data_IF_600296098304
#
_entry.id   IF_600296098304
#
_cell.length_a   1.000
_cell.length_b   1.000
_cell.length_c   1.000
_cell.angle_alpha   90.00
_cell.angle_beta   90.00
_cell.angle_gamma   90.00
#
_symmetry.space_group_name_H-M   'P 1'
#
loop_
_entity.id
_entity.type
_entity.pdbx_description
1 polymer ?
#
# COMPACT_ATOMS: atom_id res chain seq x y z
N UNK A 1 24.81 -14.38 -14.05
CA UNK A 1 23.82 -14.77 -13.59
C UNK A 1 23.28 -15.30 -12.62
N UNK A 2 24.21 -16.59 -12.51
CA UNK A 2 24.05 -17.79 -11.45
C UNK A 2 24.07 -17.25 -9.93
N UNK A 3 24.97 -16.02 -10.09
CA UNK A 3 25.86 -16.35 -8.44
C UNK A 3 24.78 -15.81 -7.39
N UNK A 4 24.13 -14.75 -7.95
CA UNK A 4 22.88 -13.82 -7.13
C UNK A 4 21.61 -14.68 -6.86
N UNK A 5 21.15 -15.84 -7.60
CA UNK A 5 20.14 -16.36 -6.84
C UNK A 5 20.59 -17.38 -5.76
N UNK A 6 21.84 -17.74 -5.40
CA UNK A 6 21.99 -18.64 -4.21
C UNK A 6 22.18 -17.65 -3.29
N UNK A 7 22.84 -16.40 -3.19
CA UNK A 7 22.87 -15.45 -1.96
C UNK A 7 21.46 -15.16 -1.43
N UNK A 8 20.26 -15.45 -2.43
CA UNK A 8 18.47 -15.21 -1.78
C UNK A 8 18.13 -15.90 -1.06
N UNK A 9 18.74 -17.80 -1.36
CA UNK A 9 18.25 -18.75 -0.37
C UNK A 9 18.53 -18.83 1.08
N UNK A 10 19.46 -18.31 1.10
CA UNK A 10 20.33 -18.79 2.55
C UNK A 10 19.60 -17.83 3.68
N UNK A 11 18.78 -17.27 2.94
CA UNK A 11 18.30 -16.02 4.65
C UNK A 11 16.94 -16.18 5.03
N UNK A 12 16.13 -17.34 4.58
CA UNK A 12 14.85 -17.64 4.70
C UNK A 12 14.80 -19.21 5.69
N UNK A 13 16.35 -19.42 5.87
CA UNK A 13 15.93 -20.60 7.32
C UNK A 13 15.96 -20.38 8.46
N UNK A 14 15.95 -18.94 9.23
CA UNK A 14 16.24 -18.22 10.43
C UNK A 14 15.65 -18.30 11.53
N UNK A 15 13.97 -18.80 10.93
CA UNK A 15 12.77 -18.31 12.10
C UNK A 15 12.85 -19.64 13.01
N UNK A 16 12.59 -20.02 13.17
CA UNK A 16 12.22 -20.77 14.38
C UNK A 16 12.93 -21.58 15.57
N UNK A 17 12.53 -21.48 16.90
CA UNK A 17 12.47 -22.24 17.77
C UNK A 17 12.77 -21.20 19.13
N UNK A 18 11.61 -21.35 20.11
CA UNK A 18 12.21 -21.46 21.56
C UNK A 18 10.65 -20.98 22.57
N UNK A 19 10.65 -22.38 23.51
CA UNK A 19 9.34 -22.56 24.29
C UNK A 19 9.67 -22.35 25.66
N UNK A 20 8.85 -22.21 26.49
CA UNK A 20 9.28 -21.99 28.19
C UNK A 20 8.53 -22.85 29.31
N UNK A 21 8.70 -23.60 29.99
CA UNK A 21 7.72 -23.96 31.12
C UNK A 21 7.45 -23.01 32.37
N UNK A 22 6.96 -22.94 33.34
CA UNK A 22 6.17 -23.00 34.53
C UNK A 22 6.07 -22.79 36.00
N UNK A 23 5.89 -22.73 36.88
CA UNK A 23 5.82 -22.21 37.98
C UNK A 23 4.93 -21.87 39.56
N UNK A 24 5.78 -22.25 40.78
CA UNK A 24 5.32 -22.14 41.88
C UNK A 24 5.53 -21.62 42.97
N UNK A 25 4.88 -20.10 44.47
CA UNK A 25 5.14 -20.48 45.34
C UNK A 25 6.55 -19.43 45.81
N UNK A 26 6.50 -18.34 45.97
CA UNK A 26 7.86 -18.08 46.40
C UNK A 26 7.56 -16.06 47.19
N UNK A 27 7.19 -15.51 47.53
CA UNK A 27 6.58 -14.73 47.91
C UNK A 27 6.94 -13.99 49.13
N UNK A 28 7.25 -15.19 50.26
CA UNK A 28 7.56 -15.26 51.33
C UNK A 28 9.27 -15.17 51.38
N UNK A 29 10.03 -15.30 50.75
CA UNK A 29 11.36 -15.60 50.31
C UNK A 29 11.83 -14.84 49.94
N UNK A 30 11.22 -13.50 49.42
CA UNK A 30 11.55 -12.27 48.70
C UNK A 30 11.38 -11.03 49.72
N UNK A 31 11.09 -10.92 50.55
CA UNK A 31 10.43 -9.96 51.92
C UNK A 31 11.29 -10.63 53.21
N UNK A 32 11.95 -11.08 53.35
CA UNK A 32 13.14 -12.41 54.08
C UNK A 32 14.20 -11.47 53.72
N UNK A 33 14.70 -11.48 52.71
CA UNK A 33 15.88 -11.27 51.82
C UNK A 33 15.87 -10.15 51.26
N UNK A 34 15.20 -9.00 51.23
CA UNK A 34 15.48 -7.76 50.87
C UNK A 34 15.82 -6.80 52.19
N UNK A 35 16.11 -7.62 53.48
CA UNK A 35 16.99 -7.00 54.14
C UNK A 35 18.68 -7.53 54.25
N UNK A 36 19.18 -7.89 53.32
CA UNK A 36 20.37 -8.60 53.34
C UNK A 36 21.18 -7.58 51.89
N UNK A 37 22.82 -6.91 52.20
CA UNK A 37 22.71 -6.25 51.26
C UNK A 37 24.32 -7.00 50.53
N UNK A 38 24.51 -8.10 50.07
CA UNK A 38 25.25 -8.63 49.04
C UNK A 38 24.14 -8.96 47.57
N UNK A 39 24.67 -8.47 46.42
CA UNK A 39 24.33 -8.62 45.24
C UNK A 39 23.66 -10.54 44.89
N UNK A 40 21.98 -10.11 44.77
CA UNK A 40 21.47 -11.21 44.74
C UNK A 40 21.16 -11.74 43.83
N UNK A 41 21.36 -13.20 42.95
CA UNK A 41 21.41 -13.62 42.08
C UNK A 41 19.88 -14.70 42.07
N UNK A 42 18.46 -14.39 41.73
CA UNK A 42 17.63 -15.28 42.18
C UNK A 42 17.20 -16.19 41.25
N UNK A 43 17.52 -16.96 40.93
CA UNK A 43 16.78 -17.76 39.58
C UNK A 43 15.53 -18.47 40.30
N UNK A 44 14.50 -17.86 40.23
CA UNK A 44 13.08 -18.41 40.16
C UNK A 44 12.15 -18.16 39.26
N UNK A 45 11.58 -19.45 38.62
CA UNK A 45 10.25 -19.08 37.60
C UNK A 45 8.98 -18.19 37.59
N UNK A 46 8.85 -18.55 38.77
CA UNK A 46 7.29 -17.28 39.12
C UNK A 46 7.10 -15.88 39.55
N UNK A 47 8.50 -15.19 39.62
CA UNK A 47 8.07 -13.33 40.02
C UNK A 47 9.39 -13.38 39.59
N UNK A 48 9.90 -12.60 38.23
CA UNK A 48 11.28 -12.19 37.48
C UNK A 48 11.49 -11.10 38.39
N UNK A 49 12.40 -11.03 39.49
CA UNK A 49 13.27 -9.49 40.49
C UNK A 49 14.37 -10.08 39.42
N UNK A 50 14.28 -8.72 38.90
CA UNK A 50 15.68 -8.39 38.31
C UNK A 50 16.32 -6.94 38.29
N UNK A 51 17.54 -7.09 39.55
CA UNK A 51 18.81 -6.05 39.34
C UNK A 51 19.05 -5.80 38.20
N UNK A 52 18.99 -4.29 37.67
CA UNK A 52 19.54 -3.33 36.81
C UNK A 52 20.82 -3.77 36.19
N UNK A 53 21.06 -4.89 36.05
CA UNK A 53 22.11 -5.34 35.83
C UNK A 53 23.32 -4.85 34.34
N UNK A 54 22.25 -4.63 33.27
CA UNK A 54 22.89 -3.59 32.02
C UNK A 54 22.86 -2.12 32.22
N UNK A 55 22.21 -1.77 32.97
CA UNK A 55 22.78 0.01 32.55
C UNK A 55 23.49 0.24 33.80
N UNK A 56 23.40 -0.23 35.06
CA UNK A 56 23.71 0.22 36.70
C UNK A 56 25.20 -0.79 36.65
N UNK A 57 26.20 -1.46 36.01
CA UNK A 57 27.23 -2.50 36.18
C UNK A 57 28.19 -2.45 37.50
N UNK A 58 27.21 -1.40 38.47
CA UNK A 58 28.21 -0.88 39.65
C UNK A 58 27.41 -0.89 40.80
N UNK A 59 25.85 -1.12 40.50
CA UNK A 59 25.08 -1.52 41.69
C UNK A 59 24.51 0.19 42.28
N UNK A 60 25.16 1.67 41.79
CA UNK A 60 25.04 2.61 42.60
C UNK A 60 23.71 2.87 42.71
N UNK A 61 22.51 2.71 41.87
CA UNK A 61 21.45 2.90 42.01
C UNK A 61 20.54 2.09 43.08
N UNK A 62 21.23 1.08 43.07
CA UNK A 62 20.14 0.15 44.55
C UNK A 62 18.61 0.13 43.83
N UNK A 63 18.00 0.08 42.97
CA UNK A 63 16.96 -0.28 42.27
C UNK A 63 16.91 -1.82 41.99
N UNK A 64 15.76 -2.09 42.31
CA UNK A 64 14.93 -3.50 42.03
C UNK A 64 13.70 -3.08 41.33
N UNK A 65 13.58 -3.99 40.30
CA UNK A 65 12.39 -4.33 39.87
C UNK A 65 11.81 -5.67 39.59
N UNK A 66 10.94 -5.75 40.16
CA UNK A 66 9.81 -6.73 40.44
C UNK A 66 8.60 -7.06 39.63
N UNK A 67 8.39 -7.75 38.89
CA UNK A 67 6.83 -8.34 38.33
C UNK A 67 6.45 -9.51 38.52
N UNK A 68 5.14 -9.31 38.52
CA UNK A 68 4.36 -10.39 39.64
C UNK A 68 3.06 -10.31 38.92
N UNK A 69 2.83 -11.27 38.12
CA UNK A 69 1.72 -11.90 36.88
C UNK A 69 0.65 -12.15 37.82
N UNK A 70 -0.68 -11.83 37.62
CA UNK A 70 -2.14 -12.33 38.59
C UNK A 70 -2.20 -14.17 38.42
N UNK A 71 -1.48 -14.24 37.13
CA UNK A 71 -1.59 -15.86 37.44
C UNK A 71 -1.36 -16.55 38.56
N UNK A 72 0.10 -15.90 38.68
CA UNK A 72 0.79 -16.39 40.09
C UNK A 72 0.82 -16.20 41.07
N UNK A 73 0.45 -14.99 41.82
CA UNK A 73 -0.20 -13.86 42.54
C UNK A 73 -1.26 -13.31 43.15
N UNK A 74 -2.62 -14.35 42.74
CA UNK A 74 -3.69 -13.77 42.94
C UNK A 74 -3.85 -13.33 44.59
N UNK A 75 -2.89 -13.70 45.59
CA UNK A 75 -3.17 -13.20 47.06
C UNK A 75 -2.69 -12.15 47.63
N UNK A 76 -1.37 -11.99 46.36
CA UNK A 76 -0.38 -10.21 46.60
C UNK A 76 -1.52 -9.03 45.84
N UNK A 77 -2.78 -9.48 45.23
CA UNK A 77 -2.88 -8.74 44.18
C UNK A 77 -4.26 -8.17 44.95
N UNK A 78 -5.10 -9.38 45.65
CA UNK A 78 -5.78 -9.14 46.88
C UNK A 78 -5.36 -8.32 48.13
N UNK A 79 -4.29 -8.91 48.90
CA UNK A 79 -3.79 -8.25 49.62
C UNK A 79 -3.39 -6.20 49.40
N UNK A 80 -2.95 -6.06 48.27
CA UNK A 80 -2.54 -4.79 47.58
C UNK A 80 -4.30 -4.54 47.24
N UNK A 81 -5.39 -4.77 47.46
CA UNK A 81 -6.68 -4.33 46.91
C UNK A 81 -6.29 -3.50 45.52
N UNK A 82 -5.95 -4.61 44.50
CA UNK A 82 -5.76 -4.61 43.16
C UNK A 82 -6.88 -4.38 42.40
N UNK A 83 -7.54 -3.62 41.65
CA UNK A 83 -8.65 -4.38 40.94
C UNK A 83 -8.44 -4.26 39.38
N UNK A 84 -7.20 -4.07 39.01
CA UNK A 84 -6.65 -3.73 37.51
C UNK A 84 -5.54 -3.93 37.25
N UNK A 85 -5.55 -4.15 36.16
CA UNK A 85 -4.07 -4.40 35.39
C UNK A 85 -4.08 -3.77 34.19
N UNK A 86 -2.70 -3.69 33.49
CA UNK A 86 -1.29 -2.95 34.79
C UNK A 86 -1.16 -2.34 35.63
N UNK A 87 -0.38 -2.30 36.70
CA UNK A 87 -0.32 -1.38 38.37
C UNK A 87 1.06 -1.12 38.04
N UNK A 88 1.96 -0.05 38.36
CA UNK A 88 3.57 0.33 38.40
C UNK A 88 3.12 0.36 39.92
N UNK A 89 3.60 0.23 40.73
CA UNK A 89 3.86 0.72 42.36
C UNK A 89 5.48 1.39 42.57
N UNK A 90 5.61 1.49 43.33
CA UNK A 90 7.05 2.27 43.48
C UNK A 90 6.99 2.05 45.42
N UNK A 91 7.44 1.17 45.86
CA UNK A 91 8.17 1.28 47.12
C UNK A 91 9.18 2.18 47.48
N UNK A 92 9.60 3.53 48.44
CA UNK A 92 10.27 4.19 48.77
C UNK A 92 10.66 3.00 49.79
N UNK A 93 12.74 3.58 50.06
CA UNK A 93 13.19 3.14 51.02
C UNK A 93 13.00 3.28 52.33
N UNK A 94 12.90 2.06 53.10
CA UNK A 94 12.38 2.45 54.42
C UNK A 94 13.42 2.64 55.35
N UNK A 95 14.34 1.89 54.68
CA UNK A 95 15.96 2.00 55.50
C UNK A 95 16.76 2.59 55.07
N UNK A 96 17.79 3.70 55.84
CA UNK A 96 19.18 4.12 54.44
C UNK A 96 18.98 5.64 54.66
N UNK A 97 20.07 6.29 53.71
CA UNK A 97 20.49 8.14 53.48
C UNK A 97 19.04 8.65 52.88
N UNK A 98 18.20 8.25 52.09
CA UNK A 98 16.82 8.63 51.97
C UNK A 98 15.70 7.64 52.11
N UNK A 99 15.80 7.52 53.49
CA UNK A 99 14.37 6.61 53.64
C UNK A 99 13.40 7.75 54.31
N UNK A 100 12.18 7.49 53.27
CA UNK A 100 10.88 8.27 53.46
C UNK A 100 10.38 8.19 55.13
N UNK A 101 9.66 8.90 55.82
CA UNK A 101 8.98 8.49 56.91
C UNK A 101 7.59 7.67 56.52
N UNK A 102 6.93 8.29 55.42
CA UNK A 102 6.12 7.51 55.27
C UNK A 102 6.22 6.26 54.15
N UNK A 103 6.15 5.35 54.42
CA UNK A 103 6.11 3.96 54.05
C UNK A 103 5.33 3.61 52.15
N UNK A 104 4.17 4.15 52.33
CA UNK A 104 3.55 3.91 51.68
C UNK A 104 3.94 3.35 49.88
N UNK A 105 3.21 2.94 49.46
CA UNK A 105 3.88 2.46 48.07
C UNK A 105 2.74 3.74 47.15
N UNK A 106 3.56 3.89 46.41
CA UNK A 106 3.40 5.31 45.53
C UNK A 106 2.71 4.54 43.92
N UNK A 107 1.52 4.84 43.69
CA UNK A 107 0.69 4.38 42.27
C UNK A 107 0.96 4.72 41.12
N UNK A 108 1.01 4.70 39.99
CA UNK A 108 1.19 4.76 38.79
C UNK A 108 0.23 4.06 37.61
N UNK A 109 -0.54 5.15 37.30
CA UNK A 109 -2.27 4.31 36.68
C UNK A 109 -1.91 4.47 35.08
N UNK A 110 -2.01 3.78 34.37
CA UNK A 110 -2.04 3.27 32.93
C UNK A 110 -3.22 3.51 32.36
N UNK A 111 -3.96 4.69 32.61
CA UNK A 111 -4.93 5.32 32.51
C UNK A 111 -5.53 5.78 30.73
N UNK A 112 -4.19 5.93 29.93
CA UNK A 112 -4.05 6.35 28.69
C UNK A 112 -2.42 5.81 27.99
N UNK A 113 -2.13 5.53 27.17
CA UNK A 113 -1.37 5.15 25.98
C UNK A 113 -0.51 6.21 26.24
N UNK A 114 0.58 5.76 27.52
CA UNK A 114 1.52 6.13 28.06
C UNK A 114 2.80 5.48 27.31
N UNK A 115 3.68 6.58 27.03
CA UNK A 115 4.49 6.83 26.02
C UNK A 115 6.17 5.62 27.24
N UNK A 116 6.91 5.32 27.44
CA UNK A 116 7.90 4.98 28.04
C UNK A 116 8.84 5.71 28.04
N UNK A 117 8.69 7.33 28.10
CA UNK A 117 9.43 8.00 28.27
C UNK A 117 8.85 8.30 29.43
N UNK A 118 7.58 9.02 29.53
CA UNK A 118 6.53 9.01 30.38
C UNK A 118 6.84 8.15 31.76
N UNK A 119 6.49 7.11 31.71
CA UNK A 119 6.97 6.06 32.96
C UNK A 119 8.58 6.27 33.67
N UNK A 120 9.76 6.18 32.13
CA UNK A 120 10.75 6.40 32.88
C UNK A 120 11.07 8.13 33.80
N UNK A 121 10.09 9.29 32.84
CA UNK A 121 10.22 10.60 33.98
C UNK A 121 9.31 10.16 35.06
N UNK A 122 8.39 9.47 35.43
CA UNK A 122 7.90 9.45 36.61
C UNK A 122 8.66 8.74 37.85
N UNK A 123 9.31 7.53 37.18
CA UNK A 123 10.46 6.69 38.13
C UNK A 123 11.91 7.78 38.65
N UNK A 124 12.20 8.79 37.69
CA UNK A 124 12.92 9.29 37.78
C UNK A 124 13.12 10.48 38.57
N UNK A 125 11.63 11.12 39.18
CA UNK A 125 11.16 11.65 40.01
C UNK A 125 11.29 11.33 41.57
N UNK A 126 10.54 10.19 41.48
CA UNK A 126 10.12 9.91 42.87
C UNK A 126 11.70 9.12 43.52
N UNK A 127 12.69 8.89 42.94
CA UNK A 127 13.91 8.22 42.72
C UNK A 127 14.77 9.48 43.64
N UNK A 128 15.93 8.85 44.66
CA UNK A 128 16.50 9.65 45.51
C UNK A 128 17.83 9.84 44.89
N UNK A 129 18.85 11.13 45.05
CA UNK A 129 19.76 11.89 44.09
C UNK A 129 20.58 10.68 43.60
N UNK A 130 20.98 10.70 42.81
CA UNK A 130 21.90 9.04 42.03
C UNK A 130 21.27 8.83 40.76
N UNK A 131 22.30 8.00 39.70
CA UNK A 131 22.42 8.04 38.41
C UNK A 131 21.01 6.82 38.33
N UNK A 132 20.22 7.87 36.87
CA UNK A 132 19.01 7.32 36.42
C UNK A 132 19.06 6.55 35.76
N UNK A 133 18.51 5.34 35.30
CA UNK A 133 18.57 4.29 34.40
C UNK A 133 18.40 5.08 33.09
N UNK A 134 19.07 4.55 32.09
CA UNK A 134 18.63 5.57 30.58
C UNK A 134 17.40 4.61 29.70
N UNK A 135 16.70 5.60 29.26
CA UNK A 135 15.84 4.71 28.26
C UNK A 135 16.08 4.37 27.11
N UNK A 136 16.45 2.91 26.82
CA UNK A 136 16.71 2.35 25.43
C UNK A 136 15.94 1.66 24.94
N UNK A 137 15.18 2.04 23.69
CA UNK A 137 14.52 1.69 22.95
C UNK A 137 15.17 0.23 21.94
N UNK A 138 14.51 -0.77 22.21
CA UNK A 138 14.81 -2.32 21.10
C UNK A 138 15.27 -1.55 20.03
N UNK A 139 16.33 -1.73 18.70
CA UNK A 139 15.82 -1.63 17.36
C UNK A 139 14.96 -2.08 17.07
N UNK A 140 13.99 -1.91 15.81
CA UNK A 140 13.15 -2.97 15.19
C UNK A 140 13.63 -3.77 14.50
N UNK A 141 14.64 -4.72 14.79
CA UNK A 141 14.94 -5.57 12.97
C UNK A 141 14.32 -6.32 12.69
N UNK A 142 12.97 -6.21 12.78
CA UNK A 142 11.73 -7.27 11.80
C UNK A 142 11.56 -6.38 10.93
N UNK A 143 11.22 -5.39 11.38
CA UNK A 143 10.51 -3.55 10.12
C UNK A 143 11.87 -3.69 9.54
N UNK A 144 13.32 -3.47 9.56
CA UNK A 144 14.15 -3.38 8.94
C UNK A 144 14.11 -4.23 8.30
N UNK A 145 14.26 -5.83 8.52
CA UNK A 145 14.50 -6.65 7.57
C UNK A 145 13.23 -6.78 6.35
N UNK A 146 12.25 -6.33 6.96
CA UNK A 146 10.67 -6.83 6.21
C UNK A 146 10.96 -5.42 5.01
N UNK A 147 11.13 -4.32 5.35
CA UNK A 147 11.73 -3.11 4.16
C UNK A 147 12.86 -3.45 3.49
N UNK A 148 13.89 -3.94 3.92
CA UNK A 148 14.97 -4.12 2.74
C UNK A 148 14.84 -5.56 2.19
N UNK A 149 13.93 -6.42 2.31
CA UNK A 149 12.98 -7.84 2.08
C UNK A 149 12.52 -7.08 0.59
N UNK A 150 11.44 -6.13 1.13
CA UNK A 150 10.34 -5.87 0.14
C UNK A 150 11.45 -4.96 -1.26
N UNK A 151 12.41 -3.77 -0.94
CA UNK A 151 12.60 -2.76 -1.53
C UNK A 151 13.22 -3.73 -2.67
N UNK A 152 13.96 -4.90 -1.91
CA UNK A 152 15.47 -6.17 -2.62
C UNK A 152 13.89 -6.94 -3.62
N UNK A 153 13.45 -7.30 -3.79
CA UNK A 153 11.92 -7.74 -3.88
C UNK A 153 11.97 -7.10 -5.61
N UNK A 154 11.21 -5.53 -5.20
CA UNK A 154 10.70 -5.07 -6.28
C UNK A 154 12.08 -4.50 -7.15
N UNK A 155 13.02 -4.57 -6.66
CA UNK A 155 14.03 -3.99 -7.40
C UNK A 155 14.67 -5.30 -8.24
N UNK A 156 14.55 -6.50 -7.90
CA UNK A 156 14.98 -7.94 -8.68
C UNK A 156 13.74 -8.00 -9.45
N UNK A 157 11.97 -8.16 -9.27
CA UNK A 157 11.10 -7.83 -10.01
C UNK A 157 11.09 -7.02 -10.83
N UNK A 158 12.19 -5.63 -10.63
CA UNK A 158 11.77 -4.62 -11.94
C UNK A 158 12.59 -5.11 -13.31
N UNK A 159 14.28 -6.11 -12.82
CA UNK A 159 15.48 -5.84 -13.34
C UNK A 159 15.05 -7.47 -13.84
N UNK A 160 14.30 -8.64 -13.45
CA UNK A 160 13.91 -9.08 -14.25
C UNK A 160 13.01 -9.03 -15.70
N UNK A 161 11.58 -8.00 -15.41
CA UNK A 161 10.80 -7.65 -16.07
C UNK A 161 11.31 -6.94 -17.34
N UNK A 162 12.43 -6.32 -16.69
CA UNK A 162 12.90 -5.23 -18.11
C UNK A 162 13.02 -5.94 -19.50
N UNK A 163 13.61 -6.94 -19.95
CA UNK A 163 13.87 -7.68 -20.87
C UNK A 163 12.66 -7.80 -21.59
N UNK A 164 11.60 -7.97 -20.99
CA UNK A 164 10.04 -8.28 -21.58
C UNK A 164 9.33 -6.80 -21.47
N UNK A 165 9.15 -5.96 -20.62
CA UNK A 165 8.61 -4.50 -20.49
C UNK A 165 9.31 -3.85 -21.42
N UNK A 166 10.55 -3.38 -21.46
CA UNK A 166 10.89 -2.52 -22.21
C UNK A 166 10.57 -2.27 -23.97
N UNK A 167 11.03 -3.73 -24.69
CA UNK A 167 10.60 -3.46 -25.66
C UNK A 167 8.83 -3.40 -26.13
N UNK A 168 8.34 -3.64 -25.16
CA UNK A 168 6.86 -3.07 -25.38
C UNK A 168 6.72 -1.67 -25.24
N UNK A 169 7.48 -0.95 -24.15
CA UNK A 169 7.09 0.22 -23.82
C UNK A 169 8.00 1.24 -24.99
N UNK A 170 9.14 0.80 -25.59
CA UNK A 170 9.84 1.75 -26.48
C UNK A 170 9.60 1.15 -28.05
N UNK A 171 8.43 0.87 -27.74
CA UNK A 171 7.71 0.46 -29.11
C UNK A 171 7.00 1.44 -30.16
N UNK A 172 7.45 2.17 -31.02
CA UNK A 172 6.92 3.31 -31.68
C UNK A 172 5.68 3.19 -32.52
N UNK A 173 5.43 2.03 -32.94
CA UNK A 173 4.11 1.61 -33.58
C UNK A 173 2.62 1.37 -32.33
N UNK A 174 3.41 1.24 -31.01
CA UNK A 174 2.55 0.55 -30.02
C UNK A 174 1.40 2.04 -29.82
N UNK A 175 2.90 2.80 -29.71
CA UNK A 175 2.16 4.49 -28.90
C UNK A 175 1.65 5.07 -30.14
N UNK A 176 1.74 4.53 -31.61
CA UNK A 176 1.27 5.58 -32.56
C UNK A 176 0.20 4.58 -32.61
N UNK A 177 -0.52 3.33 -32.16
CA UNK A 177 -1.66 2.70 -32.75
C UNK A 177 -2.59 3.11 -31.37
N UNK A 178 -2.21 3.01 -29.90
CA UNK A 178 -2.67 3.86 -28.66
C UNK A 178 -3.16 5.50 -28.91
N UNK A 179 -2.60 6.35 -29.76
CA UNK A 179 -2.70 7.45 -29.38
C UNK A 179 -3.74 7.67 -30.31
N UNK A 180 -3.88 7.02 -31.67
CA UNK A 180 -4.48 6.77 -32.72
C UNK A 180 -6.02 6.57 -32.58
N UNK A 181 -5.97 5.67 -31.61
CA UNK A 181 -7.26 4.93 -30.65
C UNK A 181 -8.04 6.02 -30.05
N UNK A 182 -6.78 6.52 -29.25
CA UNK A 182 -7.50 7.90 -27.71
C UNK A 182 -8.29 9.13 -29.06
N UNK A 183 -7.27 9.68 -29.60
CA UNK A 183 -7.91 10.44 -31.01
C UNK A 183 -9.04 10.01 -31.56
N UNK A 184 -9.27 8.90 -32.13
CA UNK A 184 -10.51 9.10 -32.77
C UNK A 184 -11.69 8.46 -31.91
N UNK A 185 -11.33 7.82 -30.33
CA UNK A 185 -12.28 7.53 -29.17
C UNK A 185 -12.71 9.36 -28.65
N UNK A 186 -12.04 10.29 -28.58
CA UNK A 186 -12.30 11.59 -28.35
C UNK A 186 -13.15 12.25 -29.08
N UNK A 187 -12.44 12.11 -29.86
CA UNK A 187 -13.05 12.98 -31.84
C UNK A 187 -14.69 12.55 -31.66
N UNK A 188 -14.95 11.18 -31.82
CA UNK A 188 -16.43 10.95 -32.13
C UNK A 188 -17.21 11.01 -31.15
N UNK A 189 -16.91 11.54 -29.68
CA UNK A 189 -18.12 11.87 -28.92
C UNK A 189 -18.60 11.01 -27.67
N UNK A 190 -17.56 9.86 -27.35
CA UNK A 190 -17.44 9.15 -26.13
C UNK A 190 -17.31 9.83 -25.13
N UNK A 191 -16.86 10.82 -24.70
CA UNK A 191 -17.32 11.73 -23.73
C UNK A 191 -18.15 12.30 -23.33
N UNK A 192 -19.11 12.74 -24.66
CA UNK A 192 -20.67 13.21 -24.27
C UNK A 192 -21.43 12.17 -23.99
N UNK A 193 -21.04 10.76 -24.20
CA UNK A 193 -22.40 9.45 -24.18
C UNK A 193 -21.73 9.19 -22.51
N UNK A 194 -20.32 9.07 -22.05
CA UNK A 194 -19.90 9.31 -20.53
C UNK A 194 -21.15 9.75 -19.57
N UNK A 195 -20.80 11.36 -19.72
CA UNK A 195 -21.21 12.23 -19.23
C UNK A 195 -22.70 12.36 -18.82
N UNK A 196 -23.48 11.98 -19.78
CA UNK A 196 -24.36 12.15 -20.18
C UNK A 196 -25.62 10.76 -19.91
N UNK A 197 -25.15 9.38 -19.85
CA UNK A 197 -25.72 7.89 -19.89
C UNK A 197 -26.43 8.27 -20.70
N UNK A 198 -26.34 8.12 -22.19
CA UNK A 198 -27.12 8.10 -22.86
C UNK A 198 -27.59 6.83 -23.54
N UNK A 199 -28.88 6.47 -24.03
CA UNK A 199 -29.04 5.50 -24.46
C UNK A 199 -28.47 4.63 -25.49
N UNK A 200 -28.10 3.44 -25.69
CA UNK A 200 -27.39 2.62 -26.82
C UNK A 200 -28.16 3.05 -28.07
N UNK A 201 -28.82 2.85 -28.14
CA UNK A 201 -30.12 2.71 -29.47
C UNK A 201 -31.45 3.15 -28.73
N UNK A 202 -32.29 4.19 -29.46
CA UNK A 202 -33.53 3.70 -29.25
C UNK A 202 -34.67 3.54 -30.23
N UNK A 203 -35.85 3.20 -29.58
CA UNK A 203 -36.64 2.71 -30.38
C UNK A 203 -37.68 3.81 -31.63
N UNK A 204 -37.93 3.22 -32.76
CA UNK A 204 -38.39 4.47 -33.19
C UNK A 204 -39.93 4.46 -33.07
N UNK A 205 -40.44 4.48 -32.19
CA UNK A 205 -41.45 4.03 -31.97
C UNK A 205 -42.71 3.00 -32.15
N UNK A 206 -42.37 2.66 -34.00
CA UNK A 206 -42.88 2.19 -34.90
C UNK A 206 -42.46 0.99 -34.96
N UNK A 207 -42.13 0.48 -33.77
CA UNK A 207 -41.41 -0.99 -33.64
C UNK A 207 -39.82 -0.96 -34.28
N UNK A 208 -39.34 -0.21 -35.45
CA UNK A 208 -38.03 -0.34 -35.52
C UNK A 208 -37.20 0.34 -34.20
N UNK A 209 -35.37 -0.04 -34.69
CA UNK A 209 -34.32 0.50 -34.47
C UNK A 209 -34.17 2.17 -34.67
N UNK A 210 -33.97 3.06 -33.73
CA UNK A 210 -33.33 4.55 -34.50
C UNK A 210 -31.79 4.34 -33.93
N UNK A 211 -30.73 4.54 -35.15
CA UNK A 211 -29.13 3.79 -34.47
C UNK A 211 -28.93 5.66 -34.36
N UNK A 212 -29.51 6.70 -35.06
CA UNK A 212 -29.11 7.80 -35.02
C UNK A 212 -30.35 8.84 -34.08
N UNK A 213 -29.28 10.10 -33.11
CA UNK A 213 -30.55 10.81 -32.68
C UNK A 213 -31.25 11.76 -33.21
N UNK A 214 -31.86 12.58 -33.30
CA UNK A 214 -32.50 13.55 -34.37
C UNK A 214 -31.82 14.80 -33.52
N UNK A 215 -31.28 15.60 -34.23
CA UNK A 215 -30.87 16.78 -34.21
C UNK A 215 -29.41 17.03 -33.55
N UNK A 216 -28.19 18.17 -33.27
CA UNK A 216 -27.30 17.98 -33.00
C UNK A 216 -26.68 17.84 -31.50
N UNK A 217 -27.74 18.08 -30.87
CA UNK A 217 -27.42 18.26 -29.27
C UNK A 217 -27.78 16.87 -28.53
N UNK A 218 -28.08 16.18 -28.93
CA UNK A 218 -28.42 14.68 -29.12
C UNK A 218 -27.85 13.05 -29.63
N UNK A 219 -27.05 12.33 -29.33
CA UNK A 219 -26.16 11.46 -29.35
C UNK A 219 -26.29 10.27 -28.99
N UNK A 220 -26.59 8.94 -29.46
CA UNK A 220 -26.49 7.61 -29.12
C UNK A 220 -25.37 7.30 -28.59
N UNK A 221 -24.97 5.84 -27.53
CA UNK A 221 -24.18 5.13 -27.88
C UNK A 221 -23.42 4.43 -29.11
N UNK A 222 -24.45 3.70 -30.04
CA UNK A 222 -23.58 3.26 -31.00
C UNK A 222 -23.59 4.44 -32.64
N UNK A 223 -24.19 5.76 -32.22
CA UNK A 223 -24.07 6.71 -32.82
C UNK A 223 -22.42 7.31 -32.86
N UNK A 224 -21.88 6.97 -31.78
CA UNK A 224 -20.34 7.63 -31.49
C UNK A 224 -19.40 6.39 -32.17
N UNK A 225 -20.19 5.27 -31.81
CA UNK A 225 -18.86 3.89 -32.36
C UNK A 225 -19.03 3.58 -33.84
N UNK A 226 -20.32 3.97 -34.54
CA UNK A 226 -19.85 4.12 -36.19
C UNK A 226 -19.52 5.22 -36.56
N UNK A 227 -19.51 6.10 -35.85
CA UNK A 227 -18.78 7.52 -36.64
C UNK A 227 -17.34 7.12 -35.95
N UNK A 228 -16.58 6.81 -35.12
CA UNK A 228 -15.24 6.21 -34.72
C UNK A 228 -14.79 5.35 -35.85
N UNK A 229 -15.58 4.51 -36.31
CA UNK A 229 -15.75 3.24 -37.36
C UNK A 229 -15.03 3.96 -38.49
N UNK A 230 -16.16 5.08 -39.03
CA UNK A 230 -16.02 6.33 -40.10
C UNK A 230 -14.47 6.82 -40.20
N UNK A 231 -14.26 7.70 -39.16
CA UNK A 231 -13.01 8.31 -39.28
C UNK A 231 -11.52 7.36 -38.86
N UNK A 232 -11.80 6.25 -37.88
CA UNK A 232 -10.72 5.36 -38.63
C UNK A 232 -10.54 4.83 -39.91
N UNK A 233 -11.54 4.92 -40.28
CA UNK A 233 -11.08 4.03 -41.86
C UNK A 233 -10.86 4.64 -42.49
N UNK A 234 -11.55 6.23 -42.63
CA UNK A 234 -10.88 7.61 -44.12
C UNK A 234 -9.10 7.67 -43.17
N UNK A 235 -9.33 7.57 -41.58
CA UNK A 235 -8.03 7.47 -41.33
C UNK A 235 -7.03 6.76 -42.28
N UNK A 236 -7.26 5.57 -41.79
CA UNK A 236 -6.47 4.54 -42.08
C UNK A 236 -6.19 4.62 -43.80
N UNK A 237 -7.37 4.79 -44.47
CA UNK A 237 -6.73 4.77 -45.75
C UNK A 237 -6.35 5.87 -46.62
N UNK A 238 -6.04 7.63 -45.82
CA UNK A 238 -5.20 8.23 -46.13
C UNK A 238 -3.82 7.76 -45.61
N UNK A 239 -3.85 7.12 -44.17
CA UNK A 239 -2.02 6.69 -44.24
C UNK A 239 -1.65 5.80 -44.87
N UNK A 240 -2.64 4.56 -45.28
CA UNK A 240 -2.07 3.90 -46.33
C UNK A 240 -1.64 3.91 -47.54
N UNK A 241 -2.53 5.34 -48.44
CA UNK A 241 -2.37 6.13 -49.55
C UNK A 241 -1.24 6.78 -49.62
N UNK A 242 -0.69 7.55 -48.45
CA UNK A 242 0.73 8.33 -48.08
C UNK A 242 1.50 7.36 -47.91
N UNK A 243 1.51 6.59 -47.17
CA UNK A 243 2.72 5.55 -46.44
C UNK A 243 3.50 4.62 -47.11
N UNK A 244 2.33 3.47 -47.91
CA UNK A 244 2.42 2.28 -48.26
C UNK A 244 2.13 2.50 -49.79
N UNK A 245 1.50 2.98 -50.07
CA UNK A 245 1.41 3.25 -51.91
C UNK A 245 2.53 4.10 -52.42
N UNK A 246 3.14 4.45 -51.88
CA UNK A 246 4.42 4.72 -52.67
C UNK A 246 5.65 3.67 -52.24
N UNK A 247 5.86 2.79 -51.59
CA UNK A 247 6.68 1.93 -51.48
C UNK A 247 6.67 1.12 -51.84
N UNK A 248 5.37 0.51 -53.14
CA UNK A 248 5.28 -0.48 -53.63
C UNK A 248 6.18 -0.39 -55.04
N UNK A 249 6.53 -1.56 -54.91
CA UNK A 249 8.08 -1.51 -56.37
C UNK A 249 7.30 -1.82 -57.83
N UNK A 250 5.92 -2.62 -57.88
CA UNK A 250 5.39 -2.79 -59.19
C UNK A 250 4.48 -1.59 -59.52
N UNK A 251 4.87 -1.20 -60.69
CA UNK A 251 4.01 0.09 -60.70
C UNK A 251 2.71 -0.04 -61.43
N UNK A 252 2.19 -1.13 -61.84
CA UNK A 252 0.54 -1.94 -62.32
C UNK A 252 -0.15 -2.22 -60.95
N UNK A 253 0.43 -2.64 -59.75
CA UNK A 253 -0.21 -2.77 -58.29
C UNK A 253 0.13 -1.36 -57.06
N UNK A 254 1.13 -0.51 -57.68
CA UNK A 254 0.64 1.19 -57.02
C UNK A 254 -0.42 1.94 -57.92
N UNK A 255 -0.32 1.36 -59.01
CA UNK A 255 -1.67 2.34 -59.84
C UNK A 255 -3.17 1.69 -58.93
N UNK A 256 -3.11 0.48 -58.94
CA UNK A 256 -4.63 -0.15 -58.41
C UNK A 256 -4.48 -0.25 -57.26
N UNK A 257 -3.67 0.38 -56.23
CA UNK A 257 -3.48 0.48 -54.94
C UNK A 257 -4.30 1.95 -55.08
N UNK A 258 -3.65 2.99 -55.62
CA UNK A 258 -3.92 4.39 -55.56
C UNK A 258 -5.53 4.14 -55.83
N UNK A 259 -5.88 4.12 -56.88
CA UNK A 259 -7.60 3.77 -57.04
C UNK A 259 -7.98 3.34 -56.22
N UNK A 260 -8.15 2.28 -55.27
CA UNK A 260 -8.80 1.31 -54.46
C UNK A 260 -8.90 2.01 -53.50
N UNK A 261 -8.02 2.74 -52.95
CA UNK A 261 -8.04 3.82 -51.56
C UNK A 261 -8.73 4.89 -51.64
N UNK A 262 -8.50 5.84 -52.90
CA UNK A 262 -9.21 6.85 -53.10
C UNK A 262 -10.71 6.58 -53.47
N UNK A 263 -10.86 5.38 -54.28
CA UNK A 263 -12.38 4.83 -54.00
C UNK A 263 -13.40 4.96 -52.38
N UNK A 264 -12.37 3.98 -51.80
CA UNK A 264 -12.57 4.22 -50.61
C UNK A 264 -12.94 5.00 -49.63
N UNK A 265 -12.03 5.96 -49.88
CA UNK A 265 -11.95 7.30 -48.99
C UNK A 265 -13.27 8.58 -49.71
N UNK A 266 -13.58 8.04 -51.07
CA UNK A 266 -14.73 8.57 -51.27
C UNK A 266 -15.81 8.36 -51.42
N UNK A 267 -15.74 6.93 -50.83
CA UNK A 267 -17.47 6.18 -50.45
C UNK A 267 -17.26 6.49 -49.36
N UNK A 268 -16.42 6.29 -48.46
CA UNK A 268 -16.84 6.80 -46.68
C UNK A 268 -16.77 8.30 -46.60
N UNK A 269 -16.30 9.08 -47.39
CA UNK A 269 -16.55 10.81 -46.85
C UNK A 269 -18.35 10.69 -47.45
N UNK A 270 -18.50 10.45 -48.61
CA UNK A 270 -19.80 10.33 -48.90
C UNK A 270 -20.83 9.82 -48.01
N UNK A 271 -20.79 8.83 -47.51
CA UNK A 271 -21.35 8.05 -46.27
C UNK A 271 -21.19 9.07 -44.70
N UNK A 272 -20.16 9.21 -44.61
CA UNK A 272 -20.10 10.70 -43.65
C UNK A 272 -20.91 11.48 -43.93
N UNK A 273 -21.50 11.98 -44.95
CA UNK A 273 -21.75 13.45 -45.12
C UNK A 273 -23.35 12.94 -45.39
N UNK A 274 -23.81 12.15 -45.70
CA UNK A 274 -24.59 11.57 -45.67
C UNK A 274 -25.81 11.15 -44.00
N UNK A 275 -24.36 10.52 -43.51
CA UNK A 275 -24.91 10.58 -42.12
C UNK A 275 -25.06 12.20 -41.43
N UNK A 276 -24.58 13.24 -41.95
CA UNK A 276 -24.51 14.63 -40.97
C UNK A 276 -25.44 15.14 -41.69
N UNK A 277 -25.67 14.70 -42.55
CA UNK A 277 -27.32 15.37 -43.32
C UNK A 277 -28.72 14.55 -42.60
N UNK A 278 -28.30 13.19 -42.41
CA UNK A 278 -29.11 12.71 -41.41
C UNK A 278 -29.94 13.60 -40.13
N UNK A 279 -28.56 14.16 -39.91
CA UNK A 279 -28.64 15.40 -38.35
C UNK A 279 -29.15 16.49 -38.71
N UNK A 280 -28.76 17.15 -40.16
CA UNK A 280 -29.09 18.40 -40.21
C UNK A 280 -29.58 18.48 -41.97
N UNK A 281 -30.90 18.49 -41.39
CA UNK A 281 -32.10 18.55 -43.12
C UNK A 281 -32.00 19.53 -43.38
N UNK A 282 -30.81 20.49 -42.97
CA UNK A 282 -31.18 21.64 -44.06
C UNK A 282 -29.81 21.59 -44.98
N UNK A 283 -28.77 20.71 -44.67
CA UNK A 283 -27.56 20.60 -45.66
C UNK A 283 -27.79 20.43 -46.84
N UNK A 284 -27.25 21.14 -47.94
CA UNK A 284 -27.56 21.36 -48.68
C UNK A 284 -26.75 20.37 -50.03
N UNK A 285 -25.13 19.94 -49.66
CA UNK A 285 -24.83 19.09 -50.55
C UNK A 285 -24.65 17.79 -50.41
N UNK A 286 -24.39 16.82 -51.05
CA UNK A 286 -24.34 15.48 -51.16
C UNK A 286 -23.31 15.08 -52.24
N UNK A 287 -23.07 13.94 -52.28
CA UNK A 287 -22.00 13.11 -52.71
C UNK A 287 -22.49 11.45 -53.22
N UNK A 288 -22.45 11.43 -54.67
CA UNK A 288 -22.97 10.07 -54.80
C UNK A 288 -21.92 8.92 -54.38
N UNK A 289 -21.80 7.47 -53.82
CA UNK A 289 -23.49 7.27 -53.72
C UNK A 289 -24.48 7.40 -52.66
N UNK A 290 -24.27 7.65 -51.70
CA UNK A 290 -25.18 8.41 -50.82
C UNK A 290 -25.47 9.36 -50.34
#
# INVERSE_FOLDING_TARGET
>A
MKLYSICVMSLFCFGALAARPSSADKFRTYHSRSLSSTPLDIDDTTSKVWVWNKGDKKGESRMLFSTLDFSSGRNTFQALMLQTAPVLMLFPPTVGPGAKLDGQPIRFDFQSAQSAEEMHSWISRHLPPGPRPPLVRPFNYIGLITTTTLVLGLITFITLAKPYILPVIQNRNLWAGISLIAILLFTSGHMYNHIRKVPYVSGDGKGGITYFAGGFSNQFGMETQIVAAIYGLLSFATIALALKVPRMADPKSQQVAVFIWCSVILGMYSFLLSVFRTKSNGYPFWLPPF
#
